data_IF_009940555212
#
_entry.id   IF_009940555212
#
_cell.length_a   1.000
_cell.length_b   1.000
_cell.length_c   1.000
_cell.angle_alpha   90.00
_cell.angle_beta   90.00
_cell.angle_gamma   90.00
#
_symmetry.space_group_name_H-M   'P 1'
#
loop_
_entity.id
_entity.type
_entity.pdbx_description
1 polymer ?
#
# COMPACT_ATOMS: atom_id res chain seq x y z
N UNK A 1 10.11 -3.66 4.34
CA UNK A 1 9.54 -2.75 3.25
C UNK A 1 8.05 -2.50 3.11
N UNK A 2 7.42 -1.38 2.87
CA UNK A 2 6.34 -0.50 3.22
C UNK A 2 5.19 -1.52 2.79
N UNK A 3 5.21 -2.79 2.33
CA UNK A 3 3.84 -3.46 1.89
C UNK A 3 3.80 -4.51 2.78
N UNK A 4 4.65 -4.78 3.60
CA UNK A 4 4.47 -5.95 4.94
C UNK A 4 3.77 -4.69 5.64
N UNK A 5 4.13 -3.39 5.70
CA UNK A 5 3.77 -2.76 6.68
C UNK A 5 1.54 -2.17 6.39
N UNK A 6 1.75 -2.43 5.52
CA UNK A 6 0.19 -2.28 4.60
C UNK A 6 -0.86 -3.25 4.81
N UNK A 7 -0.45 -4.64 4.76
CA UNK A 7 -0.81 -5.70 5.29
C UNK A 7 -1.43 -5.62 6.32
N UNK A 8 -0.05 -5.70 7.30
CA UNK A 8 -0.18 -5.52 8.79
C UNK A 8 -1.48 -4.68 9.07
N UNK A 9 -1.02 -3.60 8.80
CA UNK A 9 -2.40 -2.20 8.69
C UNK A 9 -3.83 -3.34 8.39
N UNK A 10 -3.89 -3.49 7.31
CA UNK A 10 -5.10 -3.77 6.88
C UNK A 10 -5.68 -5.16 8.49
N UNK A 11 -4.94 -6.14 8.88
CA UNK A 11 -5.01 -6.96 9.69
C UNK A 11 -5.17 -6.57 11.33
N UNK A 12 -4.74 -5.06 11.47
CA UNK A 12 -5.07 -4.78 12.85
C UNK A 12 -6.33 -5.36 13.33
N UNK A 13 -7.83 -5.02 12.41
CA UNK A 13 -8.78 -4.98 13.31
C UNK A 13 -9.73 -6.47 12.90
N UNK A 14 -9.35 -7.24 11.89
CA UNK A 14 -9.82 -8.47 11.54
C UNK A 14 -9.10 -9.16 10.45
N UNK A 15 -8.88 -10.61 10.78
CA UNK A 15 -8.12 -11.37 10.30
C UNK A 15 -8.58 -11.89 8.99
N UNK A 16 -7.89 -11.60 7.97
CA UNK A 16 -8.62 -11.62 6.27
C UNK A 16 -8.00 -13.16 5.99
N UNK A 17 -8.16 -13.72 4.55
CA UNK A 17 -7.22 -14.68 3.95
C UNK A 17 -6.82 -13.77 2.84
N UNK A 18 -6.06 -14.59 2.55
CA UNK A 18 -4.66 -13.79 1.56
C UNK A 18 -5.73 -13.51 0.27
N UNK A 19 -7.27 -14.06 -0.72
CA UNK A 19 -7.85 -13.86 -1.22
C UNK A 19 -8.77 -12.39 -0.93
N UNK A 20 -9.51 -12.04 0.03
CA UNK A 20 -9.77 -11.06 0.79
C UNK A 20 -8.74 -9.80 1.04
N UNK A 21 -7.84 -10.34 1.37
CA UNK A 21 -6.42 -8.85 1.51
C UNK A 21 -6.83 -8.99 0.17
N UNK A 22 -6.18 -9.45 -0.76
CA UNK A 22 -6.19 -8.76 -2.74
C UNK A 22 -7.05 -8.29 -3.02
N UNK A 23 -8.56 -8.49 -2.34
CA UNK A 23 -9.58 -7.50 -3.21
C UNK A 23 -9.46 -5.94 -2.16
N UNK A 24 -9.25 -6.33 -0.93
CA UNK A 24 -8.83 -4.92 -0.11
C UNK A 24 -7.64 -4.02 -1.05
N UNK A 25 -6.74 -4.98 -1.77
CA UNK A 25 -6.17 -3.90 -2.35
C UNK A 25 -5.70 -3.60 -3.56
N UNK A 26 -7.44 -4.27 -4.08
CA UNK A 26 -8.17 -3.68 -5.79
C UNK A 26 -8.65 -2.52 -5.60
N UNK A 27 -9.45 -2.15 -4.15
CA UNK A 27 -10.66 -1.21 -3.85
C UNK A 27 -9.73 -0.46 -3.39
N UNK A 28 -9.65 -0.34 -1.76
CA UNK A 28 -9.50 0.91 -0.93
C UNK A 28 -7.69 0.80 -0.36
N UNK A 29 -7.24 -0.15 -0.39
CA UNK A 29 -5.99 0.02 0.38
C UNK A 29 -4.80 0.48 -1.13
N UNK A 30 -5.54 -0.50 -2.97
CA UNK A 30 -4.73 -0.11 -3.86
C UNK A 30 -4.61 1.47 -4.12
N UNK A 31 -5.40 1.95 -3.07
CA UNK A 31 -5.39 4.09 -3.38
C UNK A 31 -4.29 4.51 -2.70
N UNK A 32 -3.14 3.18 -2.11
CA UNK A 32 -2.03 4.21 -1.00
C UNK A 32 -0.67 3.14 -1.54
N UNK A 33 -1.38 2.02 -2.12
CA UNK A 33 -0.09 0.98 -2.27
C UNK A 33 -0.56 -0.44 -3.25
N UNK A 34 0.03 -0.36 -4.59
CA UNK A 34 -0.35 -1.13 -5.31
C UNK A 34 0.74 -2.17 -5.42
N UNK A 35 -0.11 -3.64 -5.25
CA UNK A 35 0.49 -4.49 -5.15
C UNK A 35 -0.20 -5.77 -6.03
N UNK A 36 0.52 -6.51 -6.41
CA UNK A 36 0.36 -7.73 -7.45
C UNK A 36 -0.36 -9.26 -6.16
N UNK A 37 -1.48 -10.09 -6.51
CA UNK A 37 -1.77 -11.10 -6.09
C UNK A 37 -0.43 -11.31 -5.61
N UNK A 38 0.62 -12.38 -6.35
CA UNK A 38 1.34 -12.69 -6.32
C UNK A 38 2.29 -12.01 -5.09
N UNK A 39 2.76 -10.71 -5.14
CA UNK A 39 3.13 -10.16 -4.32
C UNK A 39 3.23 -10.16 -3.07
N UNK A 40 1.00 -10.05 -2.60
CA UNK A 40 0.87 -10.43 -1.47
C UNK A 40 0.79 -11.53 -0.98
N UNK A 41 0.72 -12.65 -1.39
CA UNK A 41 0.59 -13.99 -0.96
C UNK A 41 2.52 -14.48 -0.94
N UNK A 42 3.55 -13.91 -1.53
CA UNK A 42 4.83 -13.53 -1.00
C UNK A 42 5.11 -13.30 0.40
N UNK A 43 4.33 -11.84 0.71
CA UNK A 43 4.11 -10.90 1.51
C UNK A 43 3.90 -11.56 2.86
N UNK A 44 3.23 -11.89 2.73
CA UNK A 44 1.88 -12.96 3.95
C UNK A 44 3.12 -14.22 4.08
N UNK A 45 3.37 -14.78 3.30
CA UNK A 45 4.60 -15.90 3.62
C UNK A 45 5.41 -15.67 4.42
N UNK A 46 6.40 -14.71 3.84
CA UNK A 46 7.51 -14.11 4.90
C UNK A 46 6.54 -13.56 6.60
N UNK A 47 5.63 -12.86 6.33
CA UNK A 47 5.41 -12.17 7.53
C UNK A 47 5.25 -13.64 8.44
N UNK A 48 4.37 -14.31 7.86
CA UNK A 48 4.13 -15.59 8.95
C UNK A 48 5.36 -16.71 9.72
N UNK A 49 6.23 -16.51 8.76
CA UNK A 49 7.72 -17.11 9.01
C UNK A 49 8.68 -16.33 9.80
N UNK A 50 8.00 -15.23 10.10
CA UNK A 50 8.82 -14.17 11.00
C UNK A 50 8.05 -14.16 12.47
N UNK A 51 6.38 -14.90 12.53
CA UNK A 51 5.93 -14.83 13.79
C UNK A 51 5.11 -13.64 13.57
N UNK A 52 5.03 -12.69 12.57
CA UNK A 52 4.40 -11.67 12.70
C UNK A 52 3.09 -11.62 13.08
N UNK A 53 3.03 -12.84 11.69
CA UNK A 53 1.72 -13.25 11.35
C UNK A 53 1.00 -14.38 11.66
N UNK A 54 0.36 -15.15 12.49
CA UNK A 54 0.02 -16.64 12.65
C UNK A 54 -1.16 -16.79 11.24
N UNK A 55 -1.32 -18.07 11.13
CA UNK A 55 -2.30 -18.65 9.97
C UNK A 55 -3.12 -19.29 10.30
N UNK A 56 -4.20 -19.67 9.88
CA UNK A 56 -5.24 -20.88 10.54
C UNK A 56 -5.87 -21.13 9.14
N UNK A 57 -6.25 -22.40 9.15
CA UNK A 57 -7.36 -22.99 8.29
C UNK A 57 -8.77 -23.41 8.41
N UNK A 58 -9.67 -22.46 7.95
CA UNK A 58 -10.63 -22.58 8.57
C UNK A 58 -11.86 -23.33 6.75
N UNK A 59 -12.66 -24.03 7.24
CA UNK A 59 -13.43 -25.27 6.60
C UNK A 59 -14.10 -24.71 5.80
N UNK A 60 -14.88 -24.48 4.70
CA UNK A 60 -15.82 -24.19 3.96
C UNK A 60 -16.81 -24.90 3.19
N UNK A 61 -17.86 -25.19 3.53
CA UNK A 61 -18.91 -26.09 3.17
C UNK A 61 -19.21 -25.88 1.32
N UNK A 62 -18.42 -27.12 0.74
CA UNK A 62 -18.67 -27.14 -0.30
C UNK A 62 -17.72 -26.18 -1.55
N UNK A 63 -16.48 -25.83 -0.75
CA UNK A 63 -15.30 -25.01 -1.11
C UNK A 63 -14.07 -25.65 -0.56
N UNK A 64 -13.07 -25.30 -1.16
CA UNK A 64 -12.00 -25.60 -0.91
C UNK A 64 -11.47 -24.72 1.11
N UNK A 65 -10.57 -25.48 1.52
CA UNK A 65 -10.52 -25.09 2.78
C UNK A 65 -9.59 -23.19 2.85
N UNK A 66 -10.32 -22.35 3.70
CA UNK A 66 -9.36 -20.92 3.21
C UNK A 66 -7.95 -20.86 4.37
N UNK A 67 -6.83 -20.27 4.13
CA UNK A 67 -6.13 -20.04 5.02
C UNK A 67 -6.71 -18.48 5.21
N UNK A 68 -6.74 -17.93 6.47
CA UNK A 68 -6.98 -16.78 7.42
C UNK A 68 -5.92 -16.62 8.43
N UNK A 69 -5.25 -15.41 7.81
CA UNK A 69 -4.21 -14.81 8.18
C UNK A 69 -4.63 -13.64 9.78
N UNK A 70 -3.78 -13.58 10.79
CA UNK A 70 -3.99 -12.98 12.02
C UNK A 70 -2.87 -11.99 12.11
N UNK A 71 -2.40 -10.64 12.67
CA UNK A 71 -1.92 -10.29 13.85
C UNK A 71 -1.19 -10.80 14.93
N UNK A 72 -0.08 -11.00 15.23
CA UNK A 72 0.01 -11.44 16.45
C UNK A 72 0.74 -10.39 17.25
N UNK A 73 1.29 -10.66 18.72
CA UNK A 73 1.69 -9.76 19.22
C UNK A 73 2.47 -9.10 19.06
N UNK A 74 3.31 -9.98 18.58
CA UNK A 74 4.71 -9.73 17.99
C UNK A 74 4.68 -8.83 16.72
N UNK A 75 3.75 -9.30 15.66
CA UNK A 75 3.16 -8.10 14.32
C UNK A 75 2.70 -6.62 14.75
N UNK A 76 1.96 -6.72 15.81
CA UNK A 76 1.23 -5.40 16.48
C UNK A 76 2.76 -4.94 17.06
N UNK A 77 3.02 -5.12 17.50
CA UNK A 77 4.42 -4.39 18.56
C UNK A 77 5.11 -3.83 17.27
N UNK A 78 5.34 -5.03 16.12
CA UNK A 78 6.44 -4.49 15.32
C UNK A 78 6.13 -3.23 14.07
N UNK A 79 4.79 -3.07 13.59
CA UNK A 79 3.58 -2.65 13.33
C UNK A 79 4.11 -0.77 14.01
N UNK A 80 3.34 -0.72 15.50
CA UNK A 80 3.82 0.51 16.66
C UNK A 80 4.88 0.48 16.47
N UNK A 81 6.47 -0.04 16.58
CA UNK A 81 7.68 0.92 16.16
C UNK A 81 7.68 1.32 15.03
N UNK A 82 7.06 0.25 13.91
CA UNK A 82 7.70 1.05 12.56
C UNK A 82 7.14 2.47 12.46
N UNK A 83 5.63 2.43 13.17
CA UNK A 83 5.07 3.85 12.62
C UNK A 83 6.02 5.14 12.94
N UNK A 84 6.56 5.17 14.51
CA UNK A 84 7.75 5.77 14.85
C UNK A 84 8.59 6.13 14.49
N UNK A 85 8.95 5.03 13.43
CA UNK A 85 10.23 5.27 12.52
C UNK A 85 10.38 6.13 11.50
N UNK A 86 11.56 6.66 11.09
CA UNK A 86 11.40 7.99 10.22
C UNK A 86 11.13 7.56 8.51
N UNK A 87 10.04 8.02 8.07
CA UNK A 87 9.81 7.65 6.60
C UNK A 87 11.07 7.81 6.03
N UNK A 88 11.31 6.88 4.76
CA UNK A 88 12.63 7.33 3.95
C UNK A 88 11.79 8.32 2.81
N UNK A 89 12.91 8.86 2.12
CA UNK A 89 12.33 9.83 1.48
C UNK A 89 12.62 9.18 -0.06
N UNK A 90 11.54 8.96 -0.89
CA UNK A 90 11.66 8.09 -1.97
C UNK A 90 12.33 9.21 -2.92
N UNK A 91 13.41 8.82 -3.71
CA UNK A 91 14.09 9.44 -4.49
C UNK A 91 13.47 9.23 -6.31
N UNK A 92 12.72 10.43 -6.39
CA UNK A 92 11.65 10.20 -7.67
C UNK A 92 12.29 10.19 -8.53
N UNK A 93 11.99 9.21 -9.16
CA UNK A 93 12.14 8.94 -10.84
C UNK A 93 10.85 9.95 -11.27
N UNK A 94 11.08 11.08 -12.07
CA UNK A 94 10.14 11.69 -12.41
C UNK A 94 10.01 12.40 -13.46
N UNK A 95 9.30 11.84 -14.91
CA UNK A 95 9.59 12.35 -15.89
C UNK A 95 9.47 13.60 -16.41
N UNK A 96 8.73 14.31 -15.43
CA UNK A 96 8.06 15.71 -15.58
C UNK A 96 9.42 16.71 -15.39
N UNK A 97 10.06 16.53 -14.22
CA UNK A 97 11.77 16.55 -14.14
C UNK A 97 12.23 17.09 -15.28
N UNK A 98 12.30 15.78 -15.83
CA UNK A 98 13.50 15.61 -17.40
C UNK A 98 12.68 16.50 -18.29
N UNK A 99 11.57 16.58 -18.42
CA UNK A 99 10.91 17.50 -19.40
C UNK A 99 11.18 19.20 -18.94
N UNK A 100 11.29 19.31 -17.65
CA UNK A 100 11.04 20.80 -17.53
C UNK A 100 13.14 21.13 -17.89
N UNK A 101 14.15 20.15 -18.09
CA UNK A 101 15.12 20.46 -18.66
C UNK A 101 14.98 21.04 -19.69
N UNK A 102 13.98 20.29 -20.89
CA UNK A 102 13.89 20.64 -21.97
C UNK A 102 12.62 21.74 -22.31
N UNK A 103 12.78 22.79 -21.32
CA UNK A 103 11.77 23.87 -21.10
C UNK A 103 12.39 24.67 -22.32
N UNK A 104 11.50 25.04 -23.22
CA UNK A 104 11.12 26.43 -24.44
C UNK A 104 10.51 27.39 -24.64
N UNK A 105 10.09 28.54 -25.10
CA UNK A 105 9.14 29.24 -25.75
C UNK A 105 8.05 28.03 -26.29
N UNK A 106 8.38 27.05 -27.02
CA UNK A 106 7.41 26.28 -27.69
C UNK A 106 6.65 25.48 -26.87
N UNK A 107 7.34 24.69 -25.89
CA UNK A 107 6.23 23.83 -24.57
C UNK A 107 6.17 24.65 -23.20
N UNK A 108 6.40 25.67 -23.23
CA UNK A 108 6.36 26.58 -22.00
C UNK A 108 4.53 26.76 -21.52
N UNK A 109 4.10 26.83 -22.34
CA UNK A 109 2.07 26.64 -21.75
C UNK A 109 2.04 24.98 -21.79
N UNK A 110 2.52 24.19 -22.72
CA UNK A 110 2.02 22.42 -22.14
C UNK A 110 2.68 22.44 -20.81
N UNK A 111 3.72 22.75 -20.95
CA UNK A 111 4.12 21.72 -19.18
C UNK A 111 3.74 22.76 -17.93
N UNK A 112 3.67 24.07 -18.21
CA UNK A 112 2.57 24.82 -16.90
C UNK A 112 1.66 24.03 -16.97
N UNK A 113 0.57 23.69 -17.85
CA UNK A 113 -0.71 22.97 -17.69
C UNK A 113 -0.25 22.05 -17.32
N UNK A 114 0.59 20.84 -17.59
CA UNK A 114 1.33 19.39 -16.76
C UNK A 114 1.34 19.93 -15.14
N UNK A 115 2.36 20.75 -14.72
CA UNK A 115 2.04 20.98 -13.42
C UNK A 115 1.22 21.64 -12.75
N UNK A 116 0.26 22.43 -13.60
CA UNK A 116 -1.31 22.87 -12.84
C UNK A 116 -1.93 21.37 -12.81
N UNK A 117 -1.99 20.58 -13.54
CA UNK A 117 -3.18 19.09 -13.72
C UNK A 117 -2.45 18.40 -12.71
N UNK A 118 -0.59 18.60 -11.93
CA UNK A 118 -0.37 17.82 -11.27
C UNK A 118 -0.78 18.06 -9.91
N UNK A 119 -0.57 19.62 -9.59
CA UNK A 119 -1.17 20.33 -8.64
C UNK A 119 -2.22 20.30 -7.65
N UNK A 120 -3.28 20.13 -9.20
CA UNK A 120 -4.97 19.68 -8.51
C UNK A 120 -5.03 18.12 -8.06
N UNK A 121 -3.94 17.24 -9.01
CA UNK A 121 -4.25 15.68 -8.45
C UNK A 121 -3.72 15.71 -7.01
N UNK A 122 -2.57 16.05 -6.44
CA UNK A 122 -2.24 16.72 -5.15
C UNK A 122 -2.93 16.89 -3.94
N UNK A 123 -4.01 17.91 -4.46
CA UNK A 123 -4.69 18.89 -3.77
C UNK A 123 -6.12 17.80 -3.37
N UNK A 124 -6.47 17.07 -4.50
CA UNK A 124 -6.97 15.94 -4.12
C UNK A 124 -6.62 14.94 -3.57
N UNK A 125 -5.30 14.63 -3.55
CA UNK A 125 -4.83 13.73 -2.52
C UNK A 125 -5.08 13.69 -1.13
N UNK A 126 -4.68 15.21 -1.10
CA UNK A 126 -4.49 15.68 0.41
C UNK A 126 -6.11 15.68 0.93
N UNK A 127 -6.85 16.09 0.31
CA UNK A 127 -8.17 16.02 0.93
C UNK A 127 -8.69 15.00 1.34
N UNK A 128 -8.31 13.91 0.55
CA UNK A 128 -8.59 12.94 0.59
C UNK A 128 -8.15 12.36 1.67
N UNK A 129 -6.74 12.53 2.59
CA UNK A 129 -6.30 11.89 3.47
C UNK A 129 -6.80 13.02 4.65
N UNK A 130 -7.40 14.07 4.78
CA UNK A 130 -7.71 14.49 5.52
C UNK A 130 -9.22 13.75 6.08
N UNK A 131 -9.45 13.27 4.91
CA UNK A 131 -10.77 12.63 5.48
C UNK A 131 -10.71 11.55 6.54
N UNK A 132 -9.49 10.84 6.31
CA UNK A 132 -8.97 9.07 7.13
C UNK A 132 -9.06 9.05 8.26
N UNK A 133 -9.09 10.25 8.62
CA UNK A 133 -8.90 10.16 10.91
C UNK A 133 -10.23 9.75 11.34
#
# INVERSE_FOLDING_TARGET
MALAHAIMTALIDTDLSGYELSRDFETSLGFFWHASHQQIYQELHKLADKSWLNKREVNQRGKPNKIVYGLTKSGRDALAEWVFSKTKTQTAKDELVIKLYNLSPENASHLAAEIADRRQEMMRLLYVYEKIR
#
